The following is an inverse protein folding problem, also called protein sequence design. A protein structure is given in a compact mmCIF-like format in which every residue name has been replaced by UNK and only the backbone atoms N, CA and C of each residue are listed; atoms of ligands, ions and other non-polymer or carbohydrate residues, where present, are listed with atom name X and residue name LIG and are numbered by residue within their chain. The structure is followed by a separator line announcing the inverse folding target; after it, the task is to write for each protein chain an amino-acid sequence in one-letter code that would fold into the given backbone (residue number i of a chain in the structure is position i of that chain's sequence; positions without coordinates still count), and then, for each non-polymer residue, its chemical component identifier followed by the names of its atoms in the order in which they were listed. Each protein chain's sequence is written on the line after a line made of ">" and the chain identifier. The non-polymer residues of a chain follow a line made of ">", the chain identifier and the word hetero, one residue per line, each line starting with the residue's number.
data_IF_479959005070
#
_entry.id   IF_479959005070
#
_cell.length_a   1.000
_cell.length_b   1.000
_cell.length_c   1.000
_cell.angle_alpha   90.00
_cell.angle_beta   90.00
_cell.angle_gamma   90.00
#
_symmetry.space_group_name_H-M   'P 1'
#
loop_
_entity.id
_entity.type
_entity.pdbx_description
1 polymer ?
#
# COMPACT_ATOMS: atom_id res chain seq x y z
N UNK A 1 1.76 -3.85 -23.83
CA UNK A 1 2.10 -4.08 -22.33
C UNK A 1 0.86 -4.34 -21.91
N UNK A 2 1.46 -5.44 -20.45
CA UNK A 2 0.43 -5.64 -19.53
C UNK A 2 1.21 -5.39 -18.06
N UNK A 3 -0.40 -4.90 -17.85
CA UNK A 3 -0.12 -5.10 -15.83
C UNK A 3 -0.97 -6.29 -14.82
N UNK A 4 -0.22 -6.44 -13.71
CA UNK A 4 -1.40 -7.67 -13.34
C UNK A 4 -1.24 -7.32 -12.04
N UNK A 5 -2.37 -6.70 -11.31
CA UNK A 5 -2.14 -6.72 -9.75
C UNK A 5 -2.24 -7.72 -9.09
N UNK A 6 -1.14 -7.99 -8.15
CA UNK A 6 -1.02 -9.12 -7.61
C UNK A 6 -1.73 -9.13 -6.22
N UNK A 7 -2.71 -10.04 -6.28
CA UNK A 7 -3.87 -10.21 -5.61
C UNK A 7 -3.25 -10.71 -3.92
N UNK A 8 -1.94 -11.12 -3.66
CA UNK A 8 -1.46 -11.22 -2.51
C UNK A 8 -0.47 -10.28 -1.81
N UNK A 9 -0.03 -9.17 -2.43
CA UNK A 9 0.94 -8.26 -2.50
C UNK A 9 0.63 -7.39 -2.79
N UNK A 10 0.59 -6.15 -2.25
CA UNK A 10 0.23 -4.43 -2.30
C UNK A 10 0.76 -4.37 -3.57
N UNK A 11 0.97 -5.28 -4.56
CA UNK A 11 2.28 -4.58 -5.47
C UNK A 11 1.52 -4.54 -6.78
N UNK A 12 2.19 -4.21 -8.17
CA UNK A 12 2.05 -4.34 -9.48
C UNK A 12 3.00 -5.27 -9.91
N UNK A 13 2.95 -6.23 -11.29
CA UNK A 13 3.87 -6.87 -12.14
C UNK A 13 2.72 -5.87 -13.53
N UNK A 14 4.35 -5.34 -14.16
CA UNK A 14 4.64 -4.32 -15.42
C UNK A 14 5.10 -5.67 -16.43
N UNK A 15 4.97 -5.76 -17.66
CA UNK A 15 5.40 -6.82 -18.68
C UNK A 15 5.14 -6.22 -19.80
N UNK A 16 5.75 -6.58 -21.08
CA UNK A 16 5.73 -6.54 -22.35
C UNK A 16 5.23 -8.15 -23.13
N UNK A 17 4.21 -8.07 -23.72
CA UNK A 17 3.58 -9.01 -24.67
C UNK A 17 4.83 -9.67 -25.49
N UNK A 18 5.48 -10.92 -25.62
CA UNK A 18 6.37 -10.83 -26.84
C UNK A 18 5.82 -12.53 -27.76
N UNK A 19 5.03 -12.60 -27.65
CA UNK A 19 4.50 -13.76 -28.43
C UNK A 19 3.37 -13.35 -29.60
N UNK A 20 3.09 -14.12 -29.84
CA UNK A 20 1.49 -14.11 -30.73
C UNK A 20 0.87 -14.66 -29.47
N UNK A 21 -0.72 -15.02 -29.72
CA UNK A 21 -1.35 -16.10 -28.85
C UNK A 21 -1.22 -17.41 -29.16
N UNK A 22 -1.08 -18.20 -28.36
CA UNK A 22 -0.83 -19.89 -28.45
C UNK A 22 -2.25 -20.27 -27.48
N UNK A 23 -2.82 -21.32 -28.27
CA UNK A 23 -3.66 -22.12 -27.89
C UNK A 23 -2.99 -23.69 -27.19
N UNK A 24 -3.12 -23.94 -26.14
CA UNK A 24 -1.93 -24.97 -25.60
C UNK A 24 -3.36 -26.25 -25.77
N UNK A 25 -3.29 -27.37 -26.45
CA UNK A 25 -4.15 -28.39 -26.92
C UNK A 25 -4.22 -29.51 -25.72
N UNK A 26 -2.80 -29.94 -25.32
CA UNK A 26 -2.50 -30.19 -24.06
C UNK A 26 -2.37 -29.89 -22.57
N UNK A 27 -2.24 -28.87 -22.37
CA UNK A 27 -2.70 -28.26 -21.15
C UNK A 27 -4.10 -28.97 -20.64
N UNK A 28 -3.97 -29.46 -19.03
CA UNK A 28 -5.31 -30.50 -18.46
C UNK A 28 -6.24 -29.25 -18.08
N UNK A 29 -5.92 -28.21 -17.62
CA UNK A 29 -6.96 -27.43 -17.34
C UNK A 29 -7.32 -26.56 -18.63
N UNK A 30 -8.41 -26.44 -18.93
CA UNK A 30 -8.89 -25.76 -20.45
C UNK A 30 -8.82 -23.98 -20.09
N UNK A 31 -9.15 -23.64 -18.49
CA UNK A 31 -9.10 -22.26 -18.59
C UNK A 31 -7.42 -21.38 -19.05
N UNK A 32 -6.46 -22.45 -18.57
CA UNK A 32 -5.44 -22.23 -19.02
C UNK A 32 -4.73 -22.43 -20.35
N UNK A 33 -5.65 -22.37 -21.46
CA UNK A 33 -5.12 -22.84 -23.03
C UNK A 33 -4.91 -21.57 -23.35
N UNK A 34 -5.42 -20.81 -23.25
CA UNK A 34 -5.15 -19.67 -23.90
C UNK A 34 -3.85 -18.57 -23.43
N UNK A 35 -2.79 -18.74 -24.03
CA UNK A 35 -1.78 -18.04 -23.56
C UNK A 35 -0.92 -16.94 -24.18
N UNK A 36 -0.31 -16.25 -23.66
CA UNK A 36 0.74 -15.36 -24.31
C UNK A 36 1.68 -15.18 -23.67
N UNK A 37 3.28 -15.11 -24.23
CA UNK A 37 4.66 -14.88 -23.65
C UNK A 37 4.53 -13.54 -22.82
N UNK A 38 4.79 -13.20 -21.36
CA UNK A 38 5.21 -11.98 -20.94
C UNK A 38 6.27 -11.77 -20.58
N UNK A 39 7.21 -10.89 -20.82
CA UNK A 39 8.37 -10.65 -20.57
C UNK A 39 8.27 -9.54 -19.51
N UNK A 40 8.36 -10.10 -17.94
CA UNK A 40 7.88 -9.00 -17.15
C UNK A 40 9.39 -8.41 -16.80
N UNK A 41 8.69 -6.64 -16.98
CA UNK A 41 10.15 -6.12 -16.95
C UNK A 41 10.35 -5.18 -15.37
N UNK A 42 8.98 -5.40 -14.83
CA UNK A 42 8.86 -4.82 -13.62
C UNK A 42 7.94 -6.00 -12.83
N UNK A 43 8.09 -6.28 -11.29
CA UNK A 43 7.55 -7.11 -10.64
C UNK A 43 7.06 -6.95 -9.43
N UNK A 44 7.80 -6.13 -8.72
CA UNK A 44 7.46 -5.17 -7.32
C UNK A 44 7.25 -3.86 -7.70
N UNK A 45 6.61 -3.64 -8.59
CA UNK A 45 6.02 -2.01 -8.41
C UNK A 45 5.03 -1.71 -7.17
N UNK A 46 5.22 -0.93 -6.13
CA UNK A 46 4.38 -0.60 -5.25
C UNK A 46 3.19 -0.43 -6.06
N UNK A 47 1.79 -0.31 -5.46
CA UNK A 47 0.30 0.04 -5.49
C UNK A 47 0.44 2.03 -5.15
N UNK A 48 1.28 1.60 -4.42
CA UNK A 48 1.28 3.77 -3.24
C UNK A 48 2.23 4.35 -4.35
N UNK A 49 2.60 4.40 -5.44
CA UNK A 49 3.27 4.95 -6.71
C UNK A 49 2.37 5.05 -7.69
N UNK A 50 1.30 4.71 -8.02
CA UNK A 50 0.62 4.92 -8.77
C UNK A 50 -0.67 5.70 -8.55
N UNK A 51 -1.32 6.70 -9.10
CA UNK A 51 -2.38 7.49 -8.49
C UNK A 51 -3.51 6.69 -8.65
N UNK A 52 -4.82 6.90 -7.81
CA UNK A 52 -5.90 6.90 -7.59
C UNK A 52 -6.50 6.74 -9.23
N UNK A 53 -6.56 7.43 -10.00
CA UNK A 53 -7.51 7.43 -11.43
C UNK A 53 -6.75 6.15 -12.04
N UNK A 54 -5.63 6.23 -12.13
CA UNK A 54 -4.84 4.82 -12.76
C UNK A 54 -5.37 3.50 -12.23
N UNK A 55 -5.14 3.81 -10.70
CA UNK A 55 -5.43 2.09 -9.83
C UNK A 55 -7.36 1.85 -10.43
N UNK A 56 -8.06 3.05 -10.53
CA UNK A 56 -9.19 2.47 -10.46
C UNK A 56 -9.32 1.88 -11.92
N UNK A 57 -8.52 2.94 -13.08
CA UNK A 57 -8.89 1.61 -14.78
C UNK A 57 -8.48 0.66 -14.40
N UNK A 58 -7.36 -0.04 -13.38
CA UNK A 58 -6.44 -1.07 -13.20
C UNK A 58 -6.94 -2.33 -12.58
N UNK A 59 -8.39 -1.41 -11.66
CA UNK A 59 -9.20 -2.82 -10.87
C UNK A 59 -10.40 -2.95 -11.85
N UNK A 60 -10.72 -2.60 -12.89
CA UNK A 60 -11.72 -3.06 -13.82
C UNK A 60 -11.79 -4.69 -14.08
N UNK A 61 -12.84 -4.85 -13.92
CA UNK A 61 -13.29 -6.42 -13.34
C UNK A 61 -13.23 -7.46 -14.85
N UNK A 62 -12.71 -7.13 -15.69
CA UNK A 62 -12.50 -8.02 -16.71
C UNK A 62 -11.35 -8.56 -17.23
N UNK A 63 -11.24 -10.25 -17.09
CA UNK A 63 -10.00 -10.99 -17.53
C UNK A 63 -9.04 -9.92 -17.79
N UNK A 64 -9.51 -9.12 -18.92
CA UNK A 64 -8.25 -8.72 -19.84
C UNK A 64 -9.03 -7.21 -20.29
N UNK A 65 -8.46 -6.18 -20.33
CA UNK A 65 -9.15 -4.83 -20.38
C UNK A 65 -8.40 -3.89 -21.25
N UNK A 66 -8.25 -3.09 -21.94
CA UNK A 66 -7.66 -2.21 -22.70
C UNK A 66 -7.43 -0.72 -21.95
N UNK A 67 -6.64 -0.03 -21.58
CA UNK A 67 -6.36 1.15 -20.50
C UNK A 67 -5.98 1.99 -21.66
N UNK A 68 -6.94 2.75 -21.88
CA UNK A 68 -6.70 3.78 -22.95
C UNK A 68 -6.78 5.34 -22.62
N UNK A 69 -7.80 5.27 -21.39
CA UNK A 69 -7.84 6.47 -20.56
C UNK A 69 -6.75 7.28 -19.89
N UNK A 70 -6.83 8.74 -19.93
CA UNK A 70 -5.84 8.99 -18.62
C UNK A 70 -4.53 9.14 -19.14
N UNK A 71 -3.83 8.96 -20.16
CA UNK A 71 -2.37 8.43 -20.73
C UNK A 71 -2.17 7.16 -19.72
N UNK A 72 -3.05 6.16 -19.51
CA UNK A 72 -2.84 5.22 -18.54
C UNK A 72 -1.50 4.70 -19.35
N UNK A 73 -0.73 4.09 -20.28
CA UNK A 73 0.46 3.39 -21.14
C UNK A 73 1.56 4.07 -20.76
N UNK A 74 1.29 5.99 -20.77
CA UNK A 74 2.26 6.39 -21.16
C UNK A 74 2.70 6.48 -19.02
N UNK A 75 1.90 6.13 -18.48
CA UNK A 75 1.86 6.23 -16.82
C UNK A 75 2.48 5.26 -16.48
N UNK A 76 2.44 4.13 -16.57
CA UNK A 76 2.34 2.90 -16.45
C UNK A 76 4.14 2.36 -17.11
N UNK A 77 4.44 3.16 -17.93
CA UNK A 77 5.91 3.11 -18.60
C UNK A 77 6.67 3.61 -17.44
N UNK A 78 6.27 4.98 -16.76
CA UNK A 78 6.84 5.55 -15.56
C UNK A 78 7.04 4.53 -14.92
N UNK A 79 5.78 3.84 -14.28
CA UNK A 79 6.00 2.91 -12.87
C UNK A 79 6.68 1.81 -13.11
N UNK A 80 7.08 1.51 -14.31
CA UNK A 80 7.74 0.52 -14.69
C UNK A 80 9.41 0.81 -14.90
N UNK A 81 9.64 2.32 -14.73
CA UNK A 81 11.01 3.06 -14.45
C UNK A 81 11.51 2.98 -13.06
N UNK A 82 10.41 2.52 -12.30
CA UNK A 82 10.52 2.88 -11.04
C UNK A 82 10.18 4.29 -10.14
N UNK A 83 9.70 5.09 -11.47
CA UNK A 83 9.08 6.33 -10.92
C UNK A 83 7.98 6.19 -10.53
N UNK A 84 7.08 7.47 -9.22
CA UNK A 84 5.91 7.49 -9.22
C UNK A 84 5.18 7.73 -10.59
N UNK A 85 3.86 8.01 -10.49
CA UNK A 85 2.94 7.92 -11.53
C UNK A 85 2.93 9.72 -11.51
N UNK A 86 3.30 10.25 -12.57
CA UNK A 86 3.12 11.69 -12.61
C UNK A 86 1.47 12.35 -13.03
N UNK A 87 0.53 11.46 -12.77
CA UNK A 87 -0.95 12.10 -13.70
C UNK A 87 -0.71 11.76 -14.88
N UNK A 88 -1.90 12.70 -15.34
CA UNK A 88 -2.58 12.50 -16.61
C UNK A 88 -1.93 13.93 -17.38
N UNK A 89 -1.42 14.00 -18.17
CA UNK A 89 -0.55 15.36 -19.26
C UNK A 89 -1.93 15.92 -19.61
N UNK A 90 -2.99 15.45 -20.09
CA UNK A 90 -3.95 15.84 -20.79
C UNK A 90 -4.65 17.64 -19.96
N UNK A 91 -5.96 18.05 -20.72
CA UNK A 91 -6.55 19.41 -20.06
C UNK A 91 -7.45 18.74 -19.25
N UNK A 92 -7.51 17.80 -18.63
CA UNK A 92 -8.34 17.22 -17.38
C UNK A 92 -7.32 17.52 -15.86
N UNK A 93 -6.37 17.88 -16.41
CA UNK A 93 -5.62 18.38 -14.96
C UNK A 93 -5.57 19.63 -14.32
N UNK A 94 -7.09 19.86 -14.72
CA UNK A 94 -7.31 21.35 -14.24
C UNK A 94 -8.18 21.82 -12.93
N UNK A 95 -9.46 20.47 -12.92
CA UNK A 95 -10.34 20.43 -11.47
C UNK A 95 -9.67 19.71 -10.58
N UNK A 96 -8.76 19.38 -9.81
CA UNK A 96 -8.94 19.32 -8.56
C UNK A 96 -9.18 19.89 -7.66
N UNK A 97 -9.86 20.85 -7.41
CA UNK A 97 -10.95 21.75 -6.52
C UNK A 97 -12.28 21.73 -6.35
N UNK A 98 -12.87 20.22 -6.50
CA UNK A 98 -13.80 20.17 -5.86
C UNK A 98 -14.55 18.88 -5.77
N UNK A 99 -14.89 18.33 -4.52
CA UNK A 99 -15.35 17.13 -4.07
C UNK A 99 -16.50 17.50 -4.63
N UNK A 100 -17.62 16.66 -5.19
CA UNK A 100 -18.71 16.30 -5.67
C UNK A 100 -18.68 15.46 -6.19
N UNK A 101 -20.26 14.08 -6.75
CA UNK A 101 -20.20 13.06 -7.51
C UNK A 101 -20.87 13.63 -8.68
N UNK A 102 -20.04 13.64 -9.35
CA UNK A 102 -20.67 13.62 -10.79
C UNK A 102 -20.89 12.56 -11.48
N UNK A 103 -22.48 12.18 -11.32
CA UNK A 103 -22.68 10.85 -11.80
C UNK A 103 -23.11 11.40 -13.02
N UNK A 104 -22.29 11.36 -14.46
CA UNK A 104 -22.67 11.77 -15.71
C UNK A 104 -21.81 11.00 -16.52
N UNK A 105 -21.95 9.73 -16.74
CA UNK A 105 -22.47 9.48 -18.50
C UNK A 105 -21.66 8.09 -18.83
N UNK A 106 -23.17 6.87 -18.78
CA UNK A 106 -22.69 5.80 -18.58
C UNK A 106 -22.98 5.84 -20.31
N UNK A 107 -21.79 5.55 -21.04
CA UNK A 107 -21.63 4.83 -22.36
C UNK A 107 -20.34 4.24 -22.66
N UNK A 108 -19.94 3.12 -22.99
CA UNK A 108 -19.36 2.37 -23.33
C UNK A 108 -18.04 2.16 -22.68
N UNK A 109 -18.05 1.83 -20.90
CA UNK A 109 -17.60 0.88 -20.26
C UNK A 109 -18.86 -0.46 -19.92
N UNK A 110 -19.05 -1.60 -20.23
CA UNK A 110 -19.61 -2.57 -20.15
C UNK A 110 -19.37 -2.56 -18.38
N UNK A 111 -20.81 -2.53 -17.95
CA UNK A 111 -20.66 -2.88 -16.45
C UNK A 111 -19.93 -3.78 -16.14
N UNK A 112 -18.89 -3.16 -15.21
CA UNK A 112 -17.38 -3.95 -14.84
C UNK A 112 -17.69 -3.50 -13.29
N UNK A 113 -18.50 -4.72 -12.64
CA UNK A 113 -18.54 -4.97 -10.93
C UNK A 113 -17.29 -4.26 -10.60
N UNK A 114 -16.78 -2.92 -9.87
CA UNK A 114 -15.50 -3.01 -9.80
C UNK A 114 -15.44 -2.80 -8.38
N UNK A 115 -14.48 -3.95 -7.83
CA UNK A 115 -14.08 -4.16 -6.29
C UNK A 115 -14.05 -3.27 -5.99
N UNK A 116 -15.92 -3.03 -5.33
CA UNK A 116 -15.58 -1.81 -4.41
C UNK A 116 -14.67 -1.83 -2.81
N UNK A 117 -14.51 -2.96 -2.62
CA UNK A 117 -13.55 -2.87 -1.69
C UNK A 117 -12.48 -2.43 -1.63
N UNK A 118 -11.27 -3.10 -2.47
CA UNK A 118 -10.49 -2.56 -2.76
C UNK A 118 -10.22 -1.49 -3.59
N UNK A 119 -11.37 -0.73 -4.38
CA UNK A 119 -11.24 0.63 -4.40
C UNK A 119 -11.05 1.70 -3.34
N UNK A 120 -12.44 1.34 -2.55
CA UNK A 120 -12.49 2.16 -1.11
C UNK A 120 -11.11 2.07 -0.32
N UNK A 121 -10.36 0.47 -0.39
CA UNK A 121 -9.15 0.72 0.58
C UNK A 121 -8.24 1.31 -0.04
N UNK A 122 -7.57 1.70 -1.20
CA UNK A 122 -6.78 2.63 -1.77
C UNK A 122 -7.22 3.95 -2.04
N UNK A 123 -8.70 4.30 -2.08
CA UNK A 123 -8.86 5.69 -1.92
C UNK A 123 -8.67 6.24 0.11
N UNK A 124 -9.24 5.45 1.13
CA UNK A 124 -8.29 5.50 3.05
C UNK A 124 -6.59 5.89 2.45
N UNK A 125 -5.99 4.64 1.59
CA UNK A 125 -4.42 4.90 1.70
C UNK A 125 -4.34 6.27 1.32
N UNK A 126 -4.87 6.41 0.04
CA UNK A 126 -4.27 7.77 -0.83
C UNK A 126 -4.38 8.69 0.13
N UNK A 127 -5.97 8.80 0.88
CA UNK A 127 -6.02 9.83 2.13
C UNK A 127 -5.15 9.84 3.24
N UNK A 128 -4.64 8.82 3.92
CA UNK A 128 -3.90 8.62 4.36
C UNK A 128 -2.05 9.40 4.69
N UNK A 129 -1.46 9.09 3.41
CA UNK A 129 -0.64 9.57 2.74
C UNK A 129 -0.58 10.89 2.63
N UNK A 130 -1.61 11.52 2.34
CA UNK A 130 -2.05 12.52 1.90
C UNK A 130 -1.87 13.32 3.42
N UNK A 131 -2.50 12.89 4.22
CA UNK A 131 -2.64 13.88 5.39
C UNK A 131 -1.24 13.36 5.86
N UNK A 132 -0.70 12.49 6.42
CA UNK A 132 0.33 11.71 7.66
C UNK A 132 1.89 11.87 6.86
N UNK A 133 2.12 12.25 5.52
CA UNK A 133 3.68 11.92 4.94
C UNK A 133 4.25 12.74 5.75
N UNK A 134 5.28 12.10 6.08
CA UNK A 134 6.87 12.65 7.02
C UNK A 134 6.27 12.21 8.63
N UNK A 135 6.75 13.44 9.64
CA UNK A 135 6.82 12.88 10.36
C UNK A 135 5.52 12.88 11.19
N UNK A 136 4.15 13.27 10.55
CA UNK A 136 2.80 12.98 10.78
C UNK A 136 2.61 11.46 11.03
N UNK A 137 3.09 10.38 10.41
CA UNK A 137 2.75 9.52 10.48
C UNK A 137 3.52 8.68 11.11
N UNK A 138 4.41 8.82 11.83
CA UNK A 138 4.75 8.65 13.75
C UNK A 138 4.00 8.92 14.04
N UNK A 139 3.13 10.09 14.00
CA UNK A 139 1.95 10.49 15.25
C UNK A 139 0.60 9.49 14.89
N UNK A 140 0.42 9.40 13.53
CA UNK A 140 -0.53 8.16 13.67
C UNK A 140 -0.13 6.90 13.96
N UNK A 141 1.20 6.77 13.64
CA UNK A 141 1.59 4.88 14.39
C UNK A 141 1.33 4.86 15.82
N UNK A 142 1.97 5.99 16.38
CA UNK A 142 1.77 6.35 17.53
C UNK A 142 0.77 5.76 18.42
N UNK A 143 -0.65 6.74 17.69
CA UNK A 143 -1.86 6.88 18.20
C UNK A 143 -2.46 5.23 17.82
N UNK A 144 -1.85 4.27 16.96
CA UNK A 144 -2.51 3.14 16.74
C UNK A 144 -1.61 2.31 17.31
N UNK A 145 -1.05 2.35 18.20
CA UNK A 145 -0.06 1.49 19.25
C UNK A 145 -0.58 1.75 20.32
N UNK A 146 -0.61 3.15 21.03
CA UNK A 146 -1.51 3.27 22.28
C UNK A 146 -3.01 2.82 22.45
N UNK A 147 -3.75 2.78 21.36
CA UNK A 147 -4.97 1.90 21.27
C UNK A 147 -4.84 0.38 21.47
N UNK A 148 -3.60 0.39 21.17
CA UNK A 148 -3.35 -1.26 21.23
C UNK A 148 -3.10 -1.70 23.09
N UNK A 149 -2.96 -0.51 23.81
CA UNK A 149 -2.52 -0.53 25.09
C UNK A 149 -1.08 -0.43 25.02
N UNK A 150 0.09 0.36 24.81
CA UNK A 150 1.40 1.19 24.56
C UNK A 150 1.19 2.25 25.08
N UNK A 151 2.37 2.96 26.23
CA UNK A 151 2.43 4.07 26.04
C UNK A 151 3.91 4.06 24.91
N UNK A 152 3.64 5.51 24.44
CA UNK A 152 4.40 5.67 23.30
C UNK A 152 5.02 6.82 23.54
N UNK A 153 6.39 7.17 23.36
CA UNK A 153 7.36 8.22 22.79
C UNK A 153 7.57 8.92 21.46
N UNK A 154 7.66 9.71 21.56
CA UNK A 154 7.49 10.16 19.63
C UNK A 154 9.06 10.90 19.67
N UNK A 155 9.70 10.51 18.44
CA UNK A 155 11.20 11.25 18.67
C UNK A 155 11.28 12.31 18.18
N UNK A 156 11.68 13.94 18.59
CA UNK A 156 11.47 14.75 17.80
C UNK A 156 11.98 15.13 16.66
N UNK A 157 11.62 16.00 15.79
CA UNK A 157 11.99 15.72 14.32
C UNK A 157 14.24 16.16 14.66
N UNK A 158 14.30 15.71 13.77
CA UNK A 158 16.04 15.73 12.79
C UNK A 158 16.94 14.97 14.23
N UNK A 159 16.84 13.92 15.28
CA UNK A 159 17.36 13.78 16.10
C UNK A 159 17.36 12.37 16.44
N UNK A 160 17.16 11.33 15.30
CA UNK A 160 17.09 9.97 15.56
C UNK A 160 18.06 9.46 14.34
N UNK A 161 18.64 8.35 15.66
CA UNK A 161 19.57 7.22 15.57
C UNK A 161 18.97 5.90 14.41
N UNK A 162 17.63 6.62 13.54
CA UNK A 162 16.69 5.62 12.84
C UNK A 162 15.87 5.01 13.38
N UNK A 163 15.29 5.77 14.77
CA UNK A 163 13.93 5.34 15.71
C UNK A 163 13.16 6.41 15.75
N UNK A 164 11.70 6.38 15.70
CA UNK A 164 11.01 7.25 15.14
C UNK A 164 10.19 7.58 16.66
N UNK A 165 9.99 5.99 17.15
CA UNK A 165 8.85 5.93 18.14
C UNK A 165 9.92 5.23 18.95
N UNK A 166 9.32 4.87 20.76
CA UNK A 166 9.58 4.03 21.61
C UNK A 166 8.43 3.77 22.03
N UNK A 167 8.31 2.44 22.00
CA UNK A 167 6.84 2.29 22.96
C UNK A 167 7.52 0.92 23.72
N UNK A 168 6.41 1.07 25.34
CA UNK A 168 6.68 -0.11 25.99
C UNK A 168 4.60 -0.32 26.69
N UNK A 169 4.67 -1.27 27.31
CA UNK A 169 3.19 -1.62 28.00
C UNK A 169 3.74 -1.30 29.75
N UNK A 170 2.10 -1.54 30.30
CA UNK A 170 2.59 -0.87 31.66
C UNK A 170 1.82 0.60 32.10
N UNK A 171 1.84 0.84 33.21
CA UNK A 171 2.14 2.23 33.78
C UNK A 171 2.51 3.30 33.17
N UNK A 172 3.74 2.95 33.16
CA UNK A 172 5.19 3.60 32.71
C UNK A 172 5.83 3.59 31.67
N UNK A 173 5.32 2.63 30.71
CA UNK A 173 5.61 2.32 29.77
C UNK A 173 6.73 1.74 29.71
N UNK A 174 7.46 0.79 30.67
CA UNK A 174 8.54 -0.27 30.75
C UNK A 174 8.62 -0.89 30.70
N UNK A 175 7.10 -1.95 30.65
CA UNK A 175 6.90 -3.24 30.67
C UNK A 175 6.81 -3.65 29.27
N UNK A 176 7.41 -5.30 28.94
CA UNK A 176 7.40 -5.83 27.97
C UNK A 176 5.92 -6.08 27.50
N UNK A 177 5.51 -6.13 26.11
CA UNK A 177 6.86 -6.00 24.86
C UNK A 177 6.96 -4.64 25.13
N UNK A 178 7.97 -4.21 24.90
CA UNK A 178 8.76 -2.70 24.40
C UNK A 178 9.42 -3.11 23.15
N UNK A 179 8.78 -2.19 22.04
CA UNK A 179 9.17 -2.16 20.88
C UNK A 179 9.67 -0.62 20.65
N UNK A 180 10.30 -0.84 19.31
CA UNK A 180 11.20 0.57 18.32
C UNK A 180 10.78 0.33 17.38
N UNK A 181 10.22 1.74 16.64
CA UNK A 181 9.86 1.87 15.33
C UNK A 181 10.27 3.06 14.74
N UNK A 182 10.50 2.31 13.24
CA UNK A 182 11.21 3.57 12.19
C UNK A 182 9.89 3.42 11.06
N UNK A 183 9.79 5.04 10.94
CA UNK A 183 8.46 5.24 10.09
C UNK A 183 9.53 6.00 8.81
N UNK A 184 8.62 4.82 7.34
CA UNK A 184 9.27 5.46 6.03
C UNK A 184 7.69 5.78 5.57
N UNK A 185 8.00 6.41 4.96
CA UNK A 185 6.59 7.08 4.38
C UNK A 185 6.52 7.61 2.41
N UNK A 186 7.98 6.89 1.97
CA UNK A 186 7.83 7.29 0.94
C UNK A 186 6.92 6.09 0.40
N UNK A 187 6.75 6.31 -1.01
CA UNK A 187 5.79 5.30 -1.89
C UNK A 187 7.06 4.39 -2.17
N UNK A 188 8.63 4.63 -2.53
CA UNK A 188 9.81 3.52 -2.79
C UNK A 188 9.31 2.25 -1.69
N UNK A 189 9.74 1.83 -2.18
CA UNK A 189 10.21 0.13 -1.15
C UNK A 189 11.35 0.43 -0.22
N UNK A 190 11.66 -0.12 0.81
CA UNK A 190 12.73 -0.01 1.72
C UNK A 190 13.45 -1.10 1.59
N UNK A 191 14.68 -0.77 1.42
CA UNK A 191 15.85 -1.52 1.21
C UNK A 191 16.63 -2.43 2.10
N UNK A 192 17.12 -3.31 2.32
CA UNK A 192 17.97 -3.97 3.02
C UNK A 192 18.56 -3.33 4.54
N UNK A 193 19.33 -2.13 4.04
CA UNK A 193 20.44 -1.61 4.96
C UNK A 193 19.28 -0.54 6.42
N UNK A 194 18.09 -0.22 6.06
CA UNK A 194 17.76 0.29 6.79
C UNK A 194 16.55 -0.93 7.67
N UNK A 195 16.44 -2.22 7.31
CA UNK A 195 16.10 -3.21 8.18
C UNK A 195 17.00 -3.66 8.85
N UNK A 196 18.07 -3.39 8.56
CA UNK A 196 19.23 -3.80 9.62
C UNK A 196 19.55 -3.20 10.50
N UNK A 197 19.53 -1.40 9.97
CA UNK A 197 19.54 -0.21 11.10
C UNK A 197 18.99 -0.51 12.35
N UNK A 198 17.51 -0.84 11.78
CA UNK A 198 16.63 -0.71 12.90
C UNK A 198 17.06 -2.16 13.67
N UNK A 199 17.15 -3.41 13.17
CA UNK A 199 17.42 -4.69 13.88
C UNK A 199 18.76 -4.56 14.59
N UNK A 200 19.46 -3.43 14.44
CA UNK A 200 20.77 -2.70 15.49
C UNK A 200 20.21 -2.41 16.49
N UNK A 201 19.33 -1.15 16.18
CA UNK A 201 18.99 0.01 17.26
C UNK A 201 18.35 -1.04 18.35
N UNK A 202 17.51 -2.73 18.49
CA UNK A 202 16.71 -3.27 19.11
C UNK A 202 17.82 -3.72 20.49
N UNK A 203 19.01 -3.36 20.44
CA UNK A 203 20.51 -3.80 21.33
C UNK A 203 20.31 -2.03 21.88
N UNK A 204 20.31 -1.48 21.14
CA UNK A 204 21.23 0.21 21.64
C UNK A 204 19.58 0.30 22.68
N UNK A 205 18.52 0.15 22.95
CA UNK A 205 17.17 0.86 23.26
C UNK A 205 16.77 -0.08 23.93
N UNK A 206 17.23 -1.20 24.35
CA UNK A 206 16.77 -2.76 25.07
C UNK A 206 15.90 -3.21 24.72
N UNK A 207 14.95 -2.75 23.47
CA UNK A 207 13.25 -3.07 22.76
C UNK A 207 13.75 -4.76 22.73
N UNK A 208 12.70 -5.53 23.04
CA UNK A 208 12.10 -6.47 22.54
C UNK A 208 11.62 -7.23 21.45
N UNK A 209 11.19 -5.86 20.04
CA UNK A 209 10.88 -6.26 19.07
C UNK A 209 11.03 -5.02 18.32
N UNK A 210 11.14 -4.79 16.99
CA UNK A 210 11.51 -3.72 16.01
C UNK A 210 9.84 -3.74 15.01
N UNK A 211 9.52 -2.29 14.53
CA UNK A 211 8.78 -2.25 13.92
C UNK A 211 8.65 -1.15 12.98
N UNK A 212 8.92 -1.80 11.56
CA UNK A 212 9.67 -1.02 10.29
C UNK A 212 8.10 -0.72 9.48
N UNK A 213 7.22 0.41 9.69
CA UNK A 213 6.72 1.06 8.92
C UNK A 213 7.08 1.17 7.43
N UNK A 214 7.03 0.37 6.61
CA UNK A 214 7.38 0.62 5.37
C UNK A 214 6.36 0.94 4.23
N UNK A 215 5.52 2.47 3.92
CA UNK A 215 4.41 2.27 3.61
C UNK A 215 4.25 1.98 2.14
N UNK A 216 5.97 2.03 1.02
CA UNK A 216 5.99 1.59 -0.15
C UNK A 216 6.33 0.12 -0.36
N UNK A 217 6.21 -0.29 0.85
CA UNK A 217 6.83 -2.09 1.29
C UNK A 217 7.75 -1.89 1.43
N UNK A 218 8.74 -3.31 1.05
CA UNK A 218 10.03 -3.60 1.17
C UNK A 218 10.56 -4.23 0.24
N UNK A 219 11.86 -4.37 -0.37
CA UNK A 219 12.02 -4.84 -1.67
C UNK A 219 12.61 -6.51 -1.34
N UNK A 220 12.41 -7.32 -1.96
CA UNK A 220 12.80 -8.57 -1.53
C UNK A 220 13.76 -9.22 -1.07
N UNK A 221 15.11 -8.66 -1.46
CA UNK A 221 16.40 -8.90 -0.50
C UNK A 221 15.94 -8.65 0.93
N UNK A 222 15.41 -7.40 1.25
CA UNK A 222 14.73 -7.42 2.86
C UNK A 222 13.96 -8.36 3.07
N UNK A 223 12.97 -8.66 2.20
CA UNK A 223 11.69 -9.93 2.66
C UNK A 223 12.91 -11.09 2.93
N UNK A 224 13.53 -11.50 1.98
CA UNK A 224 14.52 -12.62 2.66
C UNK A 224 15.11 -12.62 3.71
N UNK A 225 15.61 -11.20 3.89
CA UNK A 225 16.53 -11.56 5.28
C UNK A 225 15.55 -11.51 6.37
N UNK A 226 14.40 -10.89 6.22
CA UNK A 226 13.38 -11.03 7.36
C UNK A 226 12.88 -12.59 7.56
N UNK A 227 13.16 -13.04 6.51
CA UNK A 227 12.52 -14.59 6.79
C UNK A 227 13.17 -15.90 7.43
N UNK A 228 14.53 -15.16 7.92
CA UNK A 228 15.16 -15.74 9.15
C UNK A 228 15.26 -15.07 10.38
N UNK A 229 14.59 -13.90 10.45
CA UNK A 229 14.62 -12.72 12.13
C UNK A 229 13.39 -12.85 11.88
N UNK A 230 12.27 -13.37 11.70
CA UNK A 230 10.95 -13.20 11.67
C UNK A 230 10.07 -12.63 13.22
N UNK A 231 11.41 -12.70 14.31
CA UNK A 231 10.60 -12.12 15.39
C UNK A 231 11.39 -11.31 15.98
N UNK A 232 12.20 -10.62 15.26
CA UNK A 232 13.20 -9.70 15.73
C UNK A 232 12.33 -7.79 15.54
N UNK A 233 11.60 -8.28 13.67
CA UNK A 233 11.71 -6.54 12.98
C UNK A 233 9.60 -7.43 12.54
N UNK A 234 8.89 -7.25 13.00
CA UNK A 234 7.68 -6.45 11.80
C UNK A 234 7.67 -5.93 11.11
N UNK A 235 7.27 -5.82 9.74
CA UNK A 235 6.80 -4.80 9.04
C UNK A 235 5.31 -4.59 9.16
N UNK A 236 4.94 -3.22 8.45
CA UNK A 236 4.09 -2.92 8.30
C UNK A 236 4.00 -1.84 6.92
N UNK A 237 3.24 -2.10 6.18
CA UNK A 237 3.18 -1.50 4.67
C UNK A 237 1.63 -1.13 5.18
N UNK A 238 1.66 -0.16 3.70
CA UNK A 238 0.41 1.17 3.73
C UNK A 238 -0.73 -0.02 4.02
N UNK A 239 -1.03 -1.37 3.91
CA UNK A 239 -2.27 -1.76 3.79
C UNK A 239 -2.53 -2.80 5.54
N UNK A 240 -1.22 -2.91 6.00
CA UNK A 240 -1.13 -3.23 7.91
C UNK A 240 -1.56 -2.13 8.18
N UNK A 241 -1.06 -0.86 7.78
CA UNK A 241 -1.60 0.17 8.94
C UNK A 241 -2.83 0.42 8.04
N UNK A 242 -3.84 0.52 7.33
CA UNK A 242 -5.33 0.78 7.24
C UNK A 242 -5.64 -0.58 7.77
N UNK A 243 -5.18 -1.61 8.05
CA UNK A 243 -6.49 -2.50 8.65
C UNK A 243 -5.74 -2.60 10.38
N UNK A 244 -5.19 -2.19 10.87
CA UNK A 244 -4.81 -1.35 11.95
C UNK A 244 -5.62 -0.34 12.40
N UNK A 245 -5.48 0.84 11.27
CA UNK A 245 -6.38 2.04 11.65
C UNK A 245 -8.00 1.69 11.70
N UNK A 246 -8.66 0.68 10.61
CA UNK A 246 -9.69 0.43 10.89
C UNK A 246 -10.15 -0.45 11.68
N UNK A 247 -9.13 -1.49 12.38
CA UNK A 247 -9.44 -2.04 13.67
C UNK A 247 -9.91 -1.54 15.28
N UNK A 248 -8.99 0.15 14.81
CA UNK A 248 -8.84 0.52 16.35
C UNK A 248 -9.60 1.61 15.96
N UNK A 249 -10.39 2.42 14.83
CA UNK A 249 -10.80 3.45 14.66
C UNK A 249 -11.69 4.41 15.60
N UNK A 250 -12.48 3.26 16.04
CA UNK A 250 -13.30 4.04 17.34
C UNK A 250 -13.01 4.63 18.60
N UNK A 251 -11.45 4.17 18.84
CA UNK A 251 -11.17 4.76 19.86
C UNK A 251 -9.70 5.53 19.88
N UNK A 252 -9.53 5.89 18.36
CA UNK A 252 -8.41 6.82 17.81
C UNK A 252 -8.99 8.18 18.62
N UNK A 253 -7.24 9.41 18.47
CA UNK A 253 -8.26 9.98 18.60
C UNK A 253 -9.06 11.33 17.88
N UNK A 254 -9.72 12.16 18.33
CA UNK A 254 -10.61 12.95 17.46
C UNK A 254 -9.99 13.62 15.92
N UNK A 255 -8.57 13.86 16.15
CA UNK A 255 -7.97 14.37 15.76
C UNK A 255 -7.51 13.87 14.22
N UNK A 256 -7.18 12.79 14.73
CA UNK A 256 -7.16 11.64 13.15
C UNK A 256 -8.30 11.30 12.85
N UNK A 257 -9.15 11.15 13.53
CA UNK A 257 -10.58 11.09 12.66
C UNK A 257 -11.14 11.72 12.03
N UNK A 258 -10.90 13.43 12.50
CA UNK A 258 -11.22 14.27 11.42
C UNK A 258 -10.29 14.46 10.37
N UNK A 259 -9.21 13.61 10.35
CA UNK A 259 -8.49 13.81 9.21
C UNK A 259 -8.89 12.49 7.80
N UNK A 260 -8.73 11.52 8.31
CA UNK A 260 -9.51 10.33 7.95
C UNK A 260 -11.02 10.43 8.36
N UNK A 261 -11.93 10.70 8.12
CA UNK A 261 -12.92 10.69 8.59
C UNK A 261 -13.88 8.94 7.95
N UNK A 262 -13.78 8.19 8.54
CA UNK A 262 -14.39 6.61 8.16
C UNK A 262 -15.74 6.88 8.41
N UNK A 263 -16.68 5.91 7.82
CA UNK A 263 -18.27 6.08 8.38
C UNK A 263 -18.35 4.64 8.15
N UNK A 264 -18.23 3.70 8.93
CA UNK A 264 -19.18 2.13 8.37
C UNK A 264 -20.15 2.06 7.61
N UNK A 265 -20.35 1.05 6.97
CA UNK A 265 -21.56 1.08 6.11
C UNK A 265 -21.40 -0.95 5.79
N UNK A 266 -22.84 -1.49 6.31
CA UNK A 266 -23.12 -2.68 5.44
C UNK A 266 -23.68 -2.70 4.43
N UNK A 267 -22.96 -3.34 3.88
CA UNK A 267 -23.38 -4.35 2.45
C UNK A 267 -23.71 -5.44 2.69
N UNK A 268 -24.41 -6.24 1.30
CA UNK A 268 -24.42 -7.70 1.39
C UNK A 268 -23.44 -8.10 0.97
N UNK A 269 -22.57 -9.58 1.31
CA UNK A 269 -21.61 -9.88 0.59
C UNK A 269 -22.37 -10.73 -0.45
N UNK A 270 -21.59 -10.53 -1.85
CA UNK A 270 -21.30 -11.17 -3.22
C UNK A 270 -21.37 -12.62 -3.21
N UNK A 271 -22.25 -13.71 -3.05
CA UNK A 271 -21.90 -14.94 -3.24
C UNK A 271 -21.18 -15.23 -4.34
N UNK A 272 -20.37 -14.99 -4.52
CA UNK A 272 -19.36 -15.31 -5.74
C UNK A 272 -18.23 -16.48 -5.05
N UNK A 273 -18.63 -17.86 -5.25
CA UNK A 273 -17.84 -18.69 -4.55
C UNK A 273 -16.80 -18.67 -5.87
#
# INVERSE_FOLDING_TARGET
>A
MVVMPLKSTSMLAIGVIKSDYRYLTDEANIENRHVRNVDWRATEVARTLARQDLLYSLGAFSTICEISRNDGAWRLHQLMGGKPDPGARGEAARTSKRTDPIVDDASDVAQSEIDVETYTRDRIISRIIERFAGHRMADLVAALLETGGFACDVSPVGTDQGVDIVAGTGLLGLDSPRIVVQVKSDAAAVGLPIVQQLQGALSTFGADHGLLVAWGGITKEAKRYLSTHRFSVKIWDAQDVLDELIRTYADLPSEIRRDVPLKPVWALADESN
#
